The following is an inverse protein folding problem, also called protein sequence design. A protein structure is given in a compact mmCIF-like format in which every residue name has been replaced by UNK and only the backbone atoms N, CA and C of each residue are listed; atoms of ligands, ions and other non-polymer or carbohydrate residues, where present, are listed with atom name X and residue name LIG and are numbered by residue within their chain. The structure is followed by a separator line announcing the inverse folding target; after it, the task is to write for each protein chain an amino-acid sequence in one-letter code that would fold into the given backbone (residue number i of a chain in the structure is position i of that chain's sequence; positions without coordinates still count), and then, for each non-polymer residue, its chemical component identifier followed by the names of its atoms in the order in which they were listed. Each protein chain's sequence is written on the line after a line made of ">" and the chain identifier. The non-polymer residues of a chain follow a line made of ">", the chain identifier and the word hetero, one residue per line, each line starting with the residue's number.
data_IF_103392291578
#
_entry.id   IF_103392291578
#
_cell.length_a   1.000
_cell.length_b   1.000
_cell.length_c   1.000
_cell.angle_alpha   90.00
_cell.angle_beta   90.00
_cell.angle_gamma   90.00
#
_symmetry.space_group_name_H-M   'P 1'
#
loop_
_entity.id
_entity.type
_entity.pdbx_description
1 polymer ?
#
# COMPACT_ATOMS: atom_id res chain seq x y z
N UNK A 1 9.19 -47.06 -13.56
CA UNK A 1 8.41 -45.57 -13.73
C UNK A 1 7.39 -45.27 -12.92
N UNK A 2 8.53 -44.29 -12.17
CA UNK A 2 7.57 -43.23 -11.24
C UNK A 2 8.30 -41.75 -11.80
N UNK A 3 7.57 -41.03 -12.32
CA UNK A 3 7.52 -39.76 -12.92
C UNK A 3 7.08 -38.63 -11.57
N UNK A 4 8.31 -38.14 -10.94
CA UNK A 4 8.07 -37.18 -9.90
C UNK A 4 7.40 -36.27 -10.81
N UNK A 5 6.43 -35.60 -10.91
CA UNK A 5 5.76 -34.29 -11.12
C UNK A 5 6.78 -33.51 -9.98
N UNK A 6 7.35 -32.71 -10.66
CA UNK A 6 7.70 -31.04 -10.61
C UNK A 6 6.21 -30.42 -10.41
N UNK A 7 5.95 -30.24 -9.11
CA UNK A 7 4.52 -29.19 -8.93
C UNK A 7 5.47 -28.13 -9.25
N UNK A 8 6.04 -26.97 -9.85
CA UNK A 8 6.27 -25.57 -9.84
C UNK A 8 5.47 -24.74 -9.72
N UNK A 9 5.27 -24.42 -8.15
CA UNK A 9 4.54 -23.60 -7.51
C UNK A 9 5.11 -22.14 -8.15
N UNK A 10 4.68 -21.73 -9.54
CA UNK A 10 4.22 -20.05 -9.73
C UNK A 10 4.19 -19.33 -9.11
N UNK A 11 5.52 -18.90 -8.09
CA UNK A 11 4.92 -17.98 -6.97
C UNK A 11 4.66 -16.94 -8.04
N UNK A 12 3.66 -15.75 -8.33
CA UNK A 12 3.23 -15.48 -9.25
C UNK A 12 3.80 -13.55 -8.82
N UNK A 13 4.63 -13.45 -9.20
CA UNK A 13 5.31 -12.29 -7.85
C UNK A 13 4.65 -10.87 -8.27
N UNK A 14 3.40 -10.61 -6.95
CA UNK A 14 3.22 -9.43 -6.27
C UNK A 14 4.04 -7.90 -6.80
N UNK A 15 5.75 -8.15 -6.06
CA UNK A 15 6.28 -7.73 -5.80
C UNK A 15 6.35 -6.32 -7.65
N UNK A 16 6.39 -7.25 -8.55
CA UNK A 16 6.49 -6.63 -9.74
C UNK A 16 4.77 -5.53 -10.35
N UNK A 17 4.04 -5.72 -9.82
CA UNK A 17 3.26 -4.68 -10.02
C UNK A 17 3.16 -3.81 -8.57
N UNK A 18 3.75 -3.91 -7.78
CA UNK A 18 4.12 -2.72 -6.66
C UNK A 18 4.90 -1.40 -7.19
N UNK A 19 6.23 -2.00 -8.13
CA UNK A 19 7.13 -1.47 -8.51
C UNK A 19 6.93 -0.46 -9.87
N UNK A 20 5.21 -0.76 -10.57
CA UNK A 20 4.94 -0.28 -11.52
C UNK A 20 4.08 0.72 -10.84
N UNK A 21 3.51 0.80 -9.44
CA UNK A 21 2.38 1.82 -9.45
C UNK A 21 3.34 3.21 -8.16
N UNK A 22 4.35 2.41 -7.87
CA UNK A 22 4.73 3.87 -6.92
C UNK A 22 5.61 5.34 -7.91
N UNK A 23 5.51 4.74 -9.44
CA UNK A 23 5.99 5.51 -10.21
C UNK A 23 5.15 6.18 -10.66
N UNK A 24 3.86 6.20 -10.37
CA UNK A 24 2.40 6.56 -10.70
C UNK A 24 2.80 8.22 -10.50
N UNK A 25 2.06 8.96 -10.95
CA UNK A 25 1.93 10.49 -10.61
C UNK A 25 1.13 10.30 -8.91
N UNK A 26 2.21 11.31 -7.86
CA UNK A 26 1.95 11.10 -6.84
C UNK A 26 1.31 10.27 -6.24
N UNK A 27 1.44 9.23 -6.44
CA UNK A 27 1.68 7.53 -5.71
C UNK A 27 2.31 7.67 -4.61
N UNK A 28 3.42 7.93 -4.39
CA UNK A 28 4.51 7.97 -3.22
C UNK A 28 4.09 9.29 -2.35
N UNK A 29 3.56 10.31 -2.73
CA UNK A 29 2.78 11.33 -2.24
C UNK A 29 1.86 10.49 -1.18
N UNK A 30 0.85 9.95 -1.82
CA UNK A 30 -0.44 9.42 -1.36
C UNK A 30 0.48 7.92 -0.21
N UNK A 31 1.43 7.74 -0.43
CA UNK A 31 1.45 6.67 0.55
C UNK A 31 2.30 7.05 1.46
N UNK A 32 3.08 8.42 1.78
CA UNK A 32 3.01 9.51 3.28
C UNK A 32 2.11 9.55 3.54
N UNK A 33 1.22 10.14 3.01
CA UNK A 33 -0.40 10.96 3.57
C UNK A 33 -0.53 9.53 4.19
N UNK A 34 -1.40 8.54 3.84
CA UNK A 34 -1.28 7.19 4.40
C UNK A 34 -1.12 6.71 5.66
N UNK A 35 1.00 7.10 5.84
CA UNK A 35 1.90 6.81 6.72
C UNK A 35 1.14 7.78 7.98
N UNK A 36 1.27 9.19 7.38
CA UNK A 36 0.90 9.93 8.53
C UNK A 36 -0.50 9.82 8.91
N UNK A 37 -1.59 9.77 8.21
CA UNK A 37 -2.68 9.16 9.24
C UNK A 37 -2.72 8.51 10.06
N UNK A 38 -1.88 7.16 9.62
CA UNK A 38 -2.12 6.20 10.26
C UNK A 38 -1.26 5.99 11.54
N UNK A 39 0.19 6.90 11.27
CA UNK A 39 0.97 7.31 12.42
C UNK A 39 0.12 8.50 13.69
N UNK A 40 -0.52 9.21 12.83
CA UNK A 40 -1.91 10.05 14.07
C UNK A 40 -3.01 9.07 14.85
N UNK A 41 -3.14 8.14 14.47
CA UNK A 41 -4.25 7.65 15.12
C UNK A 41 -3.65 6.32 15.87
N UNK A 42 -2.51 5.42 15.79
CA UNK A 42 -1.92 4.69 15.84
C UNK A 42 -0.79 4.78 17.71
N UNK A 43 -1.69 5.37 18.36
CA UNK A 43 -1.01 5.35 20.03
C UNK A 43 0.01 4.21 20.37
N UNK A 44 -0.44 3.03 19.85
CA UNK A 44 0.05 1.75 20.45
C UNK A 44 1.29 1.28 19.66
N UNK A 45 1.92 2.21 18.59
CA UNK A 45 3.02 1.80 17.66
C UNK A 45 4.67 2.34 17.98
N UNK A 46 4.47 2.71 19.24
CA UNK A 46 5.75 3.38 19.68
C UNK A 46 6.73 2.51 20.09
N UNK A 47 7.71 2.09 19.02
CA UNK A 47 8.73 1.14 19.22
C UNK A 47 8.17 0.10 18.18
N UNK A 48 7.32 0.06 17.29
CA UNK A 48 7.05 -1.56 16.42
C UNK A 48 7.42 -0.81 14.92
N UNK A 49 8.05 -1.46 13.87
CA UNK A 49 8.40 -0.93 12.31
C UNK A 49 6.90 -1.80 11.83
N UNK A 50 6.47 -0.83 10.76
CA UNK A 50 5.57 -0.72 9.74
C UNK A 50 6.15 -0.82 8.74
N UNK A 51 5.34 -1.21 7.62
CA UNK A 51 5.82 -1.44 5.91
C UNK A 51 4.36 -0.78 5.10
N UNK A 52 4.88 -0.25 4.31
CA UNK A 52 3.80 0.57 3.85
C UNK A 52 4.00 -0.14 1.93
N UNK A 53 3.03 -0.17 1.18
CA UNK A 53 3.19 -0.80 0.14
C UNK A 53 1.76 0.08 -0.48
N UNK A 54 1.90 0.88 -1.85
CA UNK A 54 1.05 0.90 -3.10
C UNK A 54 0.76 -0.15 -3.65
N UNK A 55 -0.57 -0.67 -3.76
CA UNK A 55 -1.13 -1.31 -3.91
C UNK A 55 -2.44 -1.90 -4.94
N UNK A 56 -2.70 -0.25 -5.52
CA UNK A 56 -3.63 0.10 -6.08
C UNK A 56 -3.05 1.55 -6.73
N UNK A 57 -4.06 2.13 -8.04
CA UNK A 57 -3.63 3.30 -8.64
C UNK A 57 -5.13 3.27 -9.71
N UNK A 58 -5.84 4.18 -9.51
CA UNK A 58 -7.05 4.14 -10.42
C UNK A 58 -7.08 5.65 -10.79
N UNK A 59 -7.20 6.08 -12.25
CA UNK A 59 -7.31 7.26 -12.68
C UNK A 59 -9.17 7.64 -12.30
N UNK A 60 -9.37 8.95 -11.51
CA UNK A 60 -10.71 9.12 -11.70
C UNK A 60 -10.94 10.05 -12.80
N UNK A 61 -10.81 11.55 -12.97
CA UNK A 61 -10.43 12.03 -13.89
C UNK A 61 -9.29 12.70 -14.43
N UNK A 62 -8.76 13.52 -15.80
CA UNK A 62 -7.93 14.17 -15.80
C UNK A 62 -7.11 14.90 -14.69
N UNK A 63 -7.57 15.21 -13.37
CA UNK A 63 -6.87 15.80 -12.34
C UNK A 63 -6.66 15.00 -11.27
N UNK A 64 -7.42 14.10 -10.88
CA UNK A 64 -7.40 13.08 -9.66
C UNK A 64 -7.08 11.57 -9.97
N UNK A 65 -6.59 11.39 -8.72
CA UNK A 65 -6.18 10.01 -8.52
C UNK A 65 -6.94 9.21 -7.62
N UNK A 66 -7.16 8.37 -6.99
CA UNK A 66 -7.71 7.26 -5.92
C UNK A 66 -6.22 6.00 -5.84
N UNK A 67 -5.20 6.14 -4.96
CA UNK A 67 -4.35 5.59 -4.66
C UNK A 67 -5.06 4.68 -3.21
N UNK A 68 -4.02 2.98 -3.57
CA UNK A 68 -4.48 2.81 -2.31
C UNK A 68 -2.89 2.30 -1.78
N UNK A 69 -3.30 2.41 -0.65
CA UNK A 69 -1.61 2.21 0.17
C UNK A 69 -2.42 0.81 1.28
N UNK A 70 -1.77 -0.18 1.32
CA UNK A 70 -1.71 -1.02 2.65
C UNK A 70 -0.56 -0.84 3.22
N UNK A 71 -1.15 -0.34 4.73
CA UNK A 71 -0.16 -0.45 5.72
C UNK A 71 0.26 -1.63 6.53
N UNK A 72 1.29 -2.19 7.17
CA UNK A 72 1.04 -3.68 7.49
C UNK A 72 2.09 -3.67 8.85
N UNK A 73 1.80 -4.61 9.95
CA UNK A 73 2.81 -3.90 11.04
C UNK A 73 2.35 -5.47 12.14
N UNK A 74 3.35 -5.38 12.75
CA UNK A 74 3.41 -6.84 14.01
C UNK A 74 4.00 -6.45 15.34
N UNK A 75 3.51 -6.86 16.41
CA UNK A 75 3.91 -6.75 17.36
C UNK A 75 5.16 -7.89 18.05
N UNK A 76 5.68 -7.21 18.86
CA UNK A 76 6.54 -8.26 19.90
C UNK A 76 5.49 -10.26 20.33
N UNK A 77 4.62 -10.02 20.72
CA UNK A 77 3.87 -11.37 20.73
C UNK A 77 3.51 -12.16 19.28
N UNK A 78 3.74 -11.61 18.28
CA UNK A 78 3.19 -12.49 16.70
C UNK A 78 2.17 -11.86 16.16
N UNK A 79 1.33 -10.92 16.84
CA UNK A 79 0.11 -10.42 16.30
C UNK A 79 0.78 -9.43 15.10
N UNK A 80 -0.26 -9.44 14.16
CA UNK A 80 0.02 -8.89 12.53
C UNK A 80 -1.16 -8.29 12.07
N UNK A 81 -1.02 -7.16 11.51
CA UNK A 81 -2.42 -6.49 11.35
C UNK A 81 -2.07 -5.68 9.88
N UNK A 82 -3.36 -5.44 8.58
CA UNK A 82 -3.28 -4.70 7.95
C UNK A 82 -4.26 -4.01 7.82
N UNK A 83 -3.61 -2.46 7.26
CA UNK A 83 -5.22 -1.00 7.04
C UNK A 83 -4.55 -0.95 5.95
N UNK A 84 -6.08 -0.65 5.49
CA UNK A 84 -5.67 -0.79 3.66
C UNK A 84 -6.68 1.08 3.76
N UNK A 85 -5.45 2.20 3.33
CA UNK A 85 -5.62 3.67 2.78
C UNK A 85 -6.53 3.70 1.43
N UNK A 86 -7.42 4.32 0.98
CA UNK A 86 -7.60 5.13 -0.31
C UNK A 86 -7.56 6.85 0.21
N UNK A 87 -6.38 6.76 -0.88
CA UNK A 87 -6.19 8.25 -0.34
C UNK A 87 -6.52 9.07 -1.86
N UNK A 88 -7.17 9.87 -1.71
CA UNK A 88 -7.65 11.07 -3.47
C UNK A 88 -6.51 11.74 -3.27
N UNK A 89 -6.09 12.49 -4.63
CA UNK A 89 -5.00 13.33 -4.73
C UNK A 89 -5.33 14.36 -6.06
N UNK A 90 -5.24 15.18 -6.28
CA UNK A 90 -5.25 16.18 -7.46
C UNK A 90 -3.58 15.87 -8.41
N UNK A 91 -3.72 15.34 -9.27
CA UNK A 91 -2.64 14.93 -10.28
C UNK A 91 -2.37 16.10 -11.26
N UNK A 92 -1.31 16.49 -11.70
CA UNK A 92 0.24 16.52 -11.16
C UNK A 92 0.63 17.20 -9.88
N UNK A 93 -0.46 17.94 -9.43
CA UNK A 93 -0.10 18.93 -8.52
C UNK A 93 0.31 17.99 -6.87
N UNK A 94 -0.34 16.82 -6.44
CA UNK A 94 -0.31 15.94 -5.60
C UNK A 94 -1.09 16.39 -3.92
N UNK A 95 -1.96 17.49 -4.52
CA UNK A 95 -2.72 17.68 -3.57
C UNK A 95 -3.54 17.01 -2.55
N UNK A 96 -3.98 16.54 -1.72
CA UNK A 96 -4.50 15.68 -0.38
C UNK A 96 -6.17 16.24 -1.00
N UNK A 97 -6.92 15.47 -1.55
CA UNK A 97 -8.52 15.64 -1.41
C UNK A 97 -8.96 14.63 -0.60
N UNK A 98 -9.11 14.03 -0.12
CA UNK A 98 -9.63 13.36 0.65
C UNK A 98 -8.63 12.05 1.18
N UNK A 99 -8.48 11.22 2.42
CA UNK A 99 -8.12 9.96 2.59
C UNK A 99 -9.03 9.24 3.57
N UNK A 100 -9.13 8.10 3.27
CA UNK A 100 -9.89 7.19 4.52
C UNK A 100 -9.48 5.64 4.75
N UNK A 101 -9.53 5.00 5.81
CA UNK A 101 -9.24 3.76 5.94
C UNK A 101 -10.48 2.66 5.56
N UNK A 102 -9.80 1.47 5.30
CA UNK A 102 -11.23 0.70 5.21
C UNK A 102 -10.84 -0.89 5.73
#
# INVERSE_FOLDING_TARGET
>A
MKSLILVLMTLVSTSAMAAKLDKLPCAQFAQGAAEADYLRDATGIQGHEFESAITGYTKIDQRQAAVTVEISGANDEGESWTTQYEVVVQAPTCALVEISSK
#
